data_IF_058003754594
#
_entry.id   IF_058003754594
#
_cell.length_a   1.000
_cell.length_b   1.000
_cell.length_c   1.000
_cell.angle_alpha   90.00
_cell.angle_beta   90.00
_cell.angle_gamma   90.00
#
_symmetry.space_group_name_H-M   'P 1'
#
loop_
_entity.id
_entity.type
_entity.pdbx_description
1 polymer ?
#
# COMPACT_ATOMS: atom_id res chain seq x y z
N UNK A 1 -12.42 -22.50 -2.33
CA UNK A 1 -10.64 -22.48 -2.44
C UNK A 1 -10.16 -22.93 -1.05
N UNK A 2 -9.48 -23.83 -0.94
CA UNK A 2 -8.51 -23.96 0.18
C UNK A 2 -8.01 -23.12 0.63
N UNK A 3 -7.79 -22.87 2.12
CA UNK A 3 -7.04 -21.44 1.87
C UNK A 3 -5.45 -21.92 2.30
N UNK A 4 -4.82 -20.72 1.35
CA UNK A 4 -3.48 -20.17 1.19
C UNK A 4 -2.96 -19.73 2.33
N UNK A 5 -2.15 -20.07 2.88
CA UNK A 5 -1.19 -20.08 4.13
C UNK A 5 -0.35 -18.73 3.59
N UNK A 6 0.55 -18.92 2.74
CA UNK A 6 1.05 -18.19 1.96
C UNK A 6 0.64 -17.06 1.62
N UNK A 7 -0.06 -16.91 0.82
CA UNK A 7 -0.54 -15.60 0.20
C UNK A 7 -1.40 -14.75 1.45
N UNK A 8 -1.96 -15.33 2.76
CA UNK A 8 -2.66 -14.57 4.21
C UNK A 8 -1.54 -14.27 4.94
N UNK A 9 -0.16 -15.11 5.21
CA UNK A 9 0.55 -14.48 5.20
C UNK A 9 0.97 -13.73 5.02
N UNK A 10 1.29 -13.42 3.75
CA UNK A 10 1.73 -12.29 2.62
C UNK A 10 0.86 -10.87 3.21
N UNK A 11 -0.25 -11.51 2.82
CA UNK A 11 -1.11 -9.87 3.27
C UNK A 11 -1.03 -9.27 4.16
N UNK A 12 -0.93 -10.29 5.68
CA UNK A 12 -0.69 -9.77 7.00
C UNK A 12 0.88 -8.74 7.31
N UNK A 13 2.10 -9.83 6.13
CA UNK A 13 2.81 -9.04 6.50
C UNK A 13 3.41 -7.62 5.66
N UNK A 14 2.54 -7.72 4.59
CA UNK A 14 2.53 -6.11 4.21
C UNK A 14 1.79 -5.21 5.03
N UNK A 15 0.20 -5.87 5.29
CA UNK A 15 -0.03 -4.89 6.48
C UNK A 15 0.78 -4.49 7.43
N UNK A 16 1.83 -5.16 8.09
CA UNK A 16 2.78 -4.67 8.83
C UNK A 16 3.88 -3.78 8.41
N UNK A 17 4.20 -4.33 6.95
CA UNK A 17 5.34 -3.18 6.11
C UNK A 17 4.21 -1.72 6.13
N UNK A 18 2.75 -1.65 5.92
CA UNK A 18 2.06 -0.18 6.05
C UNK A 18 2.51 0.22 7.22
N UNK A 19 1.76 -0.25 8.02
CA UNK A 19 2.27 0.47 9.87
C UNK A 19 3.88 0.99 9.81
N UNK A 20 4.97 0.22 9.47
CA UNK A 20 6.38 0.56 9.79
C UNK A 20 6.62 1.58 8.72
N UNK A 21 6.40 1.61 7.40
CA UNK A 21 5.98 2.67 6.66
C UNK A 21 5.41 4.07 7.45
N UNK A 22 4.37 3.83 8.50
CA UNK A 22 3.89 5.27 8.80
C UNK A 22 4.30 5.75 10.27
N UNK A 23 4.80 4.95 10.42
CA UNK A 23 5.92 5.02 11.83
C UNK A 23 6.95 5.69 11.81
N UNK A 24 8.11 4.99 10.91
CA UNK A 24 8.91 5.92 10.35
C UNK A 24 9.10 6.87 10.12
N UNK A 25 7.55 7.64 9.35
CA UNK A 25 8.15 8.50 8.14
C UNK A 25 7.98 10.07 9.13
N UNK A 26 7.62 10.16 10.34
CA UNK A 26 8.28 11.10 11.49
C UNK A 26 9.50 11.55 11.63
N UNK A 27 10.55 10.60 11.44
CA UNK A 27 11.83 10.69 11.72
C UNK A 27 12.85 9.88 10.72
N UNK A 28 12.35 10.45 9.25
CA UNK A 28 13.09 10.24 7.83
C UNK A 28 13.43 11.72 8.11
N UNK A 29 14.59 11.49 7.25
CA UNK A 29 15.77 12.65 6.77
C UNK A 29 15.05 13.89 5.84
N UNK A 30 13.87 13.13 5.02
CA UNK A 30 13.27 13.72 4.05
C UNK A 30 11.80 14.30 4.23
N UNK A 31 11.21 14.11 5.35
CA UNK A 31 10.06 14.68 5.88
C UNK A 31 10.00 15.91 6.39
N UNK A 32 9.27 16.73 5.63
CA UNK A 32 8.67 17.74 5.90
C UNK A 32 7.49 18.14 6.78
N UNK A 33 7.29 18.97 7.59
CA UNK A 33 6.05 19.69 7.95
C UNK A 33 5.65 21.11 8.11
N UNK A 34 4.93 21.25 6.83
CA UNK A 34 4.23 22.62 6.54
C UNK A 34 3.36 23.36 8.05
N UNK A 35 3.71 24.31 8.62
CA UNK A 35 2.80 24.97 9.81
C UNK A 35 1.42 25.54 9.31
N UNK A 36 1.36 26.09 7.87
CA UNK A 36 0.67 26.87 7.32
C UNK A 36 -0.30 25.84 6.36
N UNK A 37 0.18 24.49 5.72
CA UNK A 37 -0.66 23.69 5.36
C UNK A 37 -0.72 21.69 5.66
N UNK A 38 -0.79 21.53 6.53
CA UNK A 38 -0.61 20.64 7.94
C UNK A 38 -0.75 19.86 7.10
N UNK A 39 -2.16 19.31 6.31
CA UNK A 39 -2.57 18.13 5.44
C UNK A 39 -1.67 18.14 4.28
N UNK A 40 -0.85 18.78 4.05
CA UNK A 40 0.31 18.61 2.88
C UNK A 40 1.28 18.31 3.38
N UNK A 41 1.43 18.11 4.51
CA UNK A 41 3.20 17.14 5.11
C UNK A 41 3.55 15.83 4.87
N UNK A 42 4.19 15.80 4.55
CA UNK A 42 5.07 14.42 4.37
C UNK A 42 4.77 13.53 5.59
N UNK A 43 4.20 13.79 6.57
CA UNK A 43 3.63 12.82 8.02
C UNK A 43 2.49 14.22 8.50
N UNK A 44 1.85 13.65 9.39
CA UNK A 44 1.15 14.25 9.96
C UNK A 44 1.75 15.27 11.33
N UNK A 45 2.85 14.59 12.04
CA UNK A 45 3.29 14.98 12.96
C UNK A 45 4.95 14.61 11.95
N UNK A 46 6.25 15.36 12.31
CA UNK A 46 7.49 14.88 11.64
C UNK A 46 8.42 15.64 13.02
N UNK A 47 9.42 14.76 13.66
CA UNK A 47 10.04 14.64 14.79
C UNK A 47 11.53 16.22 13.87
N UNK A 48 11.89 16.34 15.22
CA UNK A 48 13.42 16.89 14.96
C UNK A 48 14.28 16.24 15.03
N UNK A 49 14.39 15.33 15.08
CA UNK A 49 15.39 14.21 15.51
C UNK A 49 14.93 12.79 14.81
N UNK A 50 16.33 12.86 13.40
CA UNK A 50 16.14 12.05 12.44
C UNK A 50 17.16 11.02 12.57
N UNK A 51 16.74 9.84 11.69
CA UNK A 51 17.15 8.73 12.04
C UNK A 51 17.48 8.26 10.46
N UNK A 52 18.90 8.43 9.17
CA UNK A 52 18.55 8.43 7.95
C UNK A 52 18.13 6.71 7.94
N UNK A 53 19.04 5.53 8.23
CA UNK A 53 18.32 3.96 8.17
C UNK A 53 16.99 4.04 7.77
N UNK A 54 15.60 4.82 8.57
CA UNK A 54 14.01 4.45 8.04
C UNK A 54 14.57 5.15 6.56
N UNK A 55 15.02 6.13 6.12
CA UNK A 55 14.82 6.64 4.91
C UNK A 55 14.99 5.63 4.35
N UNK A 56 16.05 4.50 4.07
CA UNK A 56 15.93 3.40 3.56
C UNK A 56 14.80 2.48 3.39
N UNK A 57 14.56 2.24 4.66
CA UNK A 57 13.07 1.53 5.34
C UNK A 57 11.94 1.85 4.50
N UNK A 58 11.61 3.37 4.40
CA UNK A 58 10.69 4.24 3.49
C UNK A 58 10.87 3.94 2.08
N UNK A 59 12.08 4.20 1.66
CA UNK A 59 12.08 4.17 0.19
C UNK A 59 12.11 3.20 -0.79
N UNK A 60 12.64 1.83 0.51
CA UNK A 60 12.46 0.35 -0.45
C UNK A 60 11.15 -0.39 -0.22
N UNK A 61 10.28 0.33 0.81
CA UNK A 61 8.73 -0.16 1.33
C UNK A 61 8.24 0.45 0.31
N UNK A 62 8.29 1.72 -0.26
CA UNK A 62 7.57 2.27 -1.18
C UNK A 62 7.32 1.82 -2.54
N UNK A 63 8.32 1.02 -3.08
CA UNK A 63 8.80 1.12 -4.12
C UNK A 63 7.70 -0.85 -4.91
N UNK A 64 7.59 -1.42 -3.93
CA UNK A 64 6.90 -2.46 -3.96
C UNK A 64 5.18 -2.60 -2.86
N UNK A 65 4.96 -2.13 -1.48
CA UNK A 65 4.12 -3.31 -0.92
C UNK A 65 2.72 -2.33 -1.44
N UNK A 66 2.28 -1.07 -2.27
CA UNK A 66 1.07 -1.10 -2.85
C UNK A 66 0.45 -1.82 -4.13
N UNK A 67 1.70 -1.85 -4.79
CA UNK A 67 1.17 -2.78 -6.11
C UNK A 67 1.04 -4.19 -5.81
N UNK A 68 1.52 -4.90 -4.61
CA UNK A 68 1.94 -6.21 -4.41
C UNK A 68 0.19 -6.26 -3.38
N UNK A 69 -0.69 -5.44 -3.15
CA UNK A 69 -1.03 -5.38 -2.32
C UNK A 69 -2.42 -5.27 -3.04
N UNK A 70 -2.14 -4.63 -4.54
CA UNK A 70 -3.63 -4.72 -5.64
C UNK A 70 -3.35 -5.81 -6.50
N UNK A 71 -2.17 -6.88 -6.36
CA UNK A 71 -1.79 -7.62 -7.04
C UNK A 71 -2.80 -9.26 -6.07
N UNK A 72 -2.28 -9.07 -4.73
CA UNK A 72 -2.87 -9.81 -3.86
C UNK A 72 -4.60 -9.81 -3.93
N UNK A 73 -5.27 -8.62 -3.53
CA UNK A 73 -6.38 -8.37 -3.78
C UNK A 73 -7.05 -8.58 -5.18
N UNK A 74 -6.26 -8.97 -6.22
CA UNK A 74 -6.93 -8.99 -7.47
C UNK A 74 -7.13 -10.66 -7.18
N UNK A 75 -6.19 -11.40 -6.83
CA UNK A 75 -5.99 -12.52 -7.03
C UNK A 75 -7.54 -13.58 -6.46
N UNK A 76 -8.54 -12.78 -5.76
CA UNK A 76 -9.44 -13.34 -5.29
C UNK A 76 -10.95 -12.72 -5.79
N UNK A 77 -10.50 -11.73 -7.04
CA UNK A 77 -11.68 -11.45 -7.83
C UNK A 77 -12.67 -12.09 -8.81
N UNK A 78 -12.05 -13.27 -9.79
CA UNK A 78 -12.29 -14.06 -10.28
C UNK A 78 -13.44 -14.87 -9.31
N UNK A 79 -12.63 -15.69 -8.98
CA UNK A 79 -13.50 -16.98 -8.57
C UNK A 79 -14.56 -16.34 -7.20
N UNK A 80 -14.36 -15.11 -6.68
CA UNK A 80 -15.49 -14.53 -5.88
C UNK A 80 -16.80 -14.15 -7.06
N UNK A 81 -16.25 -13.74 -8.53
CA UNK A 81 -17.36 -13.23 -9.10
C UNK A 81 -18.00 -14.34 -9.87
N UNK A 82 -17.28 -15.60 -10.22
CA UNK A 82 -17.99 -17.10 -10.54
C UNK A 82 -18.69 -17.46 -8.97
N UNK A 83 -18.44 -17.75 -7.93
CA UNK A 83 -19.21 -18.06 -7.46
C UNK A 83 -20.79 -17.52 -6.43
N UNK A 84 -20.69 -15.64 -6.82
CA UNK A 84 -21.39 -15.02 -6.42
C UNK A 84 -22.39 -14.44 -6.69
N UNK A 85 -21.76 -14.27 -8.40
CA UNK A 85 -22.28 -13.29 -9.28
C UNK A 85 -21.87 -12.23 -9.22
N UNK A 86 -21.75 -11.01 -10.41
CA UNK A 86 -21.32 -9.67 -10.15
C UNK A 86 -22.13 -8.77 -9.29
N UNK A 87 -23.70 -8.71 -8.80
CA UNK A 87 -23.93 -7.98 -7.88
C UNK A 87 -24.19 -8.43 -6.63
N UNK A 88 -23.87 -9.42 -5.90
CA UNK A 88 -23.30 -10.10 -4.48
C UNK A 88 -21.86 -9.71 -4.34
N UNK A 89 -21.22 -9.95 -5.18
CA UNK A 89 -19.92 -9.41 -5.56
C UNK A 89 -19.35 -8.00 -5.33
N UNK A 90 -20.03 -7.26 -5.96
CA UNK A 90 -20.28 -5.93 -5.54
C UNK A 90 -20.70 -5.12 -4.36
N UNK A 91 -21.67 -6.00 -3.99
CA UNK A 91 -22.41 -5.45 -2.40
C UNK A 91 -21.52 -5.44 -1.31
N UNK A 92 -21.05 -7.25 -1.23
CA UNK A 92 -19.81 -7.80 -0.89
C UNK A 92 -18.86 -6.34 -0.31
N UNK A 93 -17.88 -6.49 -2.01
CA UNK A 93 -17.45 -5.23 -1.67
C UNK A 93 -17.44 -4.17 -1.00
N UNK A 94 -18.33 -3.26 -1.62
CA UNK A 94 -18.74 -2.14 -1.17
C UNK A 94 -18.68 -2.20 0.74
N UNK A 95 -19.44 -2.96 1.21
CA UNK A 95 -19.33 -3.07 2.64
C UNK A 95 -18.38 -2.84 3.17
N UNK A 96 -17.03 -4.36 2.44
CA UNK A 96 -15.66 -4.24 2.99
C UNK A 96 -14.96 -3.26 3.12
N UNK A 97 -15.03 -2.73 1.94
CA UNK A 97 -14.10 -1.49 1.20
C UNK A 97 -14.78 0.07 1.02
N UNK A 98 -16.32 -0.06 0.97
CA UNK A 98 -16.83 1.34 1.40
C UNK A 98 -16.79 1.90 2.27
N UNK A 99 -17.45 1.38 3.54
CA UNK A 99 -18.12 1.26 4.69
C UNK A 99 -16.72 1.98 5.38
N UNK A 100 -15.83 1.02 5.77
CA UNK A 100 -14.47 1.35 6.39
C UNK A 100 -14.22 2.41 5.86
N UNK A 101 -14.03 2.74 4.27
CA UNK A 101 -13.15 3.90 3.72
C UNK A 101 -14.25 5.09 4.43
N UNK A 102 -15.84 5.30 4.43
CA UNK A 102 -16.67 6.64 5.07
C UNK A 102 -15.94 6.64 6.06
N UNK A 103 -15.64 5.55 7.32
CA UNK A 103 -15.23 5.28 8.77
C UNK A 103 -14.07 6.43 8.68
N UNK A 104 -13.09 5.78 7.86
CA UNK A 104 -11.87 6.12 8.00
C UNK A 104 -11.81 7.95 7.42
N UNK A 105 -12.40 8.20 6.16
CA UNK A 105 -12.29 9.60 6.01
C UNK A 105 -12.94 10.43 6.84
N UNK A 106 -14.52 10.17 7.83
CA UNK A 106 -15.06 11.17 8.34
C UNK A 106 -14.84 10.79 9.82
N UNK A 107 -13.71 10.06 10.65
CA UNK A 107 -14.10 9.97 11.73
C UNK A 107 -12.31 9.61 12.15
N UNK A 108 -11.70 8.59 11.22
CA UNK A 108 -10.50 8.23 11.66
C UNK A 108 -9.12 9.16 11.02
N UNK A 109 -9.82 9.84 9.83
CA UNK A 109 -8.45 10.81 9.72
C UNK A 109 -8.77 12.61 10.26
N UNK A 110 -9.82 12.88 10.25
CA UNK A 110 -9.68 14.24 11.77
C UNK A 110 -8.75 13.51 13.23
N UNK A 111 -9.15 12.26 13.53
CA UNK A 111 -8.78 11.29 14.48
C UNK A 111 -6.72 11.53 14.75
N UNK A 112 -6.71 10.98 13.29
CA UNK A 112 -5.40 11.19 13.35
C UNK A 112 -4.60 12.40 12.64
N UNK A 113 -5.07 13.05 12.47
CA UNK A 113 -4.47 14.89 12.04
C UNK A 113 -4.98 15.63 12.80
N UNK A 114 -5.48 15.35 13.92
CA UNK A 114 -5.83 16.42 14.99
C UNK A 114 -4.57 16.88 15.58
N UNK A 115 -3.70 15.69 15.90
CA UNK A 115 -2.40 16.28 16.29
C UNK A 115 -1.59 17.34 15.60
N UNK A 116 -1.60 16.95 14.36
CA UNK A 116 -1.01 17.72 13.33
C UNK A 116 -1.72 19.22 13.40
N UNK A 117 -2.96 18.96 13.21
CA UNK A 117 -3.68 20.53 13.70
C UNK A 117 -3.29 21.72 15.25
N UNK A 118 -2.97 20.26 15.64
CA UNK A 118 -2.27 21.39 17.05
C UNK A 118 -0.80 22.08 16.75
N UNK A 119 -0.11 21.33 15.88
CA UNK A 119 1.13 21.98 15.42
C UNK A 119 1.27 22.84 14.27
N UNK A 120 -0.31 23.36 13.35
CA UNK A 120 -0.05 24.22 13.20
C UNK A 120 -0.47 25.77 12.93
N UNK A 121 -0.28 26.65 12.86
CA UNK A 121 -0.48 27.81 12.28
C UNK A 121 -2.01 28.04 11.97
N UNK A 122 -3.21 26.70 12.01
CA UNK A 122 -4.16 27.08 11.83
C UNK A 122 -5.03 26.67 12.94
N UNK A 123 -4.70 26.64 14.14
CA UNK A 123 -5.15 26.67 15.49
C UNK A 123 -5.42 27.62 15.62
N UNK A 124 -4.75 29.11 15.48
CA UNK A 124 -5.14 30.67 15.67
C UNK A 124 -6.29 30.74 14.56
N UNK A 125 -6.66 29.84 13.69
CA UNK A 125 -8.00 30.15 13.49
C UNK A 125 -9.27 29.55 13.66
N UNK A 126 -9.25 28.65 14.74
CA UNK A 126 -10.26 28.22 15.50
C UNK A 126 -10.87 26.74 15.54
N UNK A 127 -11.92 26.44 14.70
CA UNK A 127 -12.48 25.10 14.55
C UNK A 127 -11.83 24.24 14.23
N UNK A 128 -11.00 23.27 14.37
CA UNK A 128 -10.16 21.90 13.98
C UNK A 128 -11.46 21.65 13.14
N UNK A 129 -12.77 20.99 13.09
CA UNK A 129 -13.68 20.30 12.10
C UNK A 129 -13.76 21.01 10.93
N UNK A 130 -13.92 22.43 11.02
CA UNK A 130 -14.37 23.47 9.95
C UNK A 130 -12.97 23.07 9.07
N UNK A 131 -11.45 23.65 9.99
CA UNK A 131 -10.80 23.67 8.89
C UNK A 131 -10.71 22.05 8.31
N UNK A 132 -10.81 21.14 8.73
CA UNK A 132 -9.73 20.05 8.56
C UNK A 132 -10.87 19.47 7.06
N UNK A 133 -12.44 20.31 7.14
CA UNK A 133 -13.36 19.47 6.25
C UNK A 133 -13.86 20.55 5.27
N UNK A 134 -13.15 22.20 5.40
CA UNK A 134 -12.69 22.93 4.48
C UNK A 134 -12.17 22.57 2.91
N UNK A 135 -13.60 22.59 2.28
CA UNK A 135 -14.01 22.40 0.41
C UNK A 135 -12.85 21.19 -0.36
N UNK A 136 -11.42 21.67 0.05
CA UNK A 136 -10.60 20.98 -1.08
C UNK A 136 -9.49 20.86 -0.53
N UNK A 137 -9.60 20.65 1.42
CA UNK A 137 -8.09 19.63 1.96
C UNK A 137 -8.34 18.29 2.52
N UNK A 138 -9.94 17.87 2.33
CA UNK A 138 -9.90 16.47 3.05
C UNK A 138 -8.92 15.61 2.67
N UNK A 139 -8.14 14.92 3.27
CA UNK A 139 -7.28 13.68 3.33
C UNK A 139 -7.83 12.32 3.93
N UNK A 140 -8.18 11.23 3.40
CA UNK A 140 -8.39 10.32 3.78
C UNK A 140 -7.22 9.26 4.64
N UNK A 141 -5.97 10.10 4.06
CA UNK A 141 -4.76 9.28 4.80
C UNK A 141 -4.82 7.95 4.16
N UNK A 142 -4.03 6.96 4.72
CA UNK A 142 -3.91 5.87 4.00
C UNK A 142 -5.05 4.88 3.23
N UNK A 143 -6.28 5.91 3.87
CA UNK A 143 -7.25 5.21 3.38
C UNK A 143 -8.06 5.44 2.06
N UNK A 144 -7.25 6.31 1.42
CA UNK A 144 -7.32 6.32 -0.37
C UNK A 144 -7.24 4.64 -1.03
N UNK A 145 -6.54 3.88 -0.18
CA UNK A 145 -6.04 2.36 -1.29
C UNK A 145 -7.59 1.78 -1.07
N UNK A 146 -8.30 2.33 -0.11
CA UNK A 146 -9.85 1.31 -0.25
C UNK A 146 -10.74 1.90 -1.02
N UNK A 147 -10.75 2.46 -1.29
CA UNK A 147 -11.81 3.52 -2.22
C UNK A 147 -11.34 3.13 -4.14
N UNK A 148 -10.17 3.40 -4.19
CA UNK A 148 -9.11 3.14 -5.63
C UNK A 148 -9.21 1.64 -5.72
N UNK A 149 -9.41 0.52 -4.88
CA UNK A 149 -9.54 -0.85 -4.93
C UNK A 149 -11.27 -1.41 -4.85
N UNK A 150 -11.91 -0.43 -4.46
CA UNK A 150 -13.12 -0.66 -4.58
C UNK A 150 -13.69 -0.23 -5.99
N UNK A 151 -13.22 1.00 -6.69
CA UNK A 151 -13.69 1.44 -7.70
C UNK A 151 -12.70 0.42 -9.05
N UNK A 152 -11.64 -0.09 -8.86
CA UNK A 152 -11.19 -1.37 -9.67
C UNK A 152 -11.66 -2.57 -9.86
N UNK A 153 -12.57 -2.79 -8.67
CA UNK A 153 -13.13 -3.78 -8.33
C UNK A 153 -14.81 -4.01 -9.30
N UNK A 154 -15.37 -2.33 -9.44
CA UNK A 154 -16.86 -2.10 -10.20
C UNK A 154 -15.89 -2.35 -11.54
N UNK A 155 -14.77 -1.64 -12.30
CA UNK A 155 -14.28 -2.22 -13.50
C UNK A 155 -14.19 -3.50 -13.76
N UNK A 156 -13.93 -4.00 -13.13
CA UNK A 156 -13.46 -5.69 -13.75
C UNK A 156 -14.92 -6.16 -13.54
N UNK A 157 -15.62 -5.96 -12.37
CA UNK A 157 -16.79 -6.43 -12.19
C UNK A 157 -18.17 -6.10 -13.89
N UNK A 158 -17.91 -4.93 -13.96
CA UNK A 158 -18.65 -4.30 -15.06
C UNK A 158 -17.83 -4.78 -16.34
N UNK A 159 -16.69 -5.31 -16.73
CA UNK A 159 -15.94 -5.99 -17.62
C UNK A 159 -16.88 -7.46 -17.17
N UNK A 160 -16.37 -8.07 -16.80
CA UNK A 160 -17.36 -9.53 -16.42
C UNK A 160 -18.39 -9.59 -17.16
N UNK A 161 -19.69 -8.53 -16.72
CA UNK A 161 -20.74 -8.44 -16.84
C UNK A 161 -20.77 -7.82 -18.18
N UNK A 162 -20.24 -7.19 -19.31
CA UNK A 162 -20.51 -6.83 -20.16
C UNK A 162 -19.75 -7.66 -21.05
N UNK A 163 -18.43 -8.22 -21.12
CA UNK A 163 -17.85 -8.49 -21.66
C UNK A 163 -16.99 -10.03 -21.60
N UNK A 164 -18.43 -11.15 -21.20
CA UNK A 164 -17.97 -12.71 -20.34
C UNK A 164 -17.01 -13.27 -20.75
N UNK A 165 -16.64 -13.22 -22.49
CA UNK A 165 -16.48 -13.98 -23.26
C UNK A 165 -14.59 -13.94 -23.07
N UNK A 166 -14.33 -12.11 -23.34
CA UNK A 166 -13.06 -12.11 -22.74
C UNK A 166 -12.57 -11.72 -21.59
N UNK A 167 -13.49 -11.60 -20.54
CA UNK A 167 -13.01 -11.79 -19.23
C UNK A 167 -12.87 -13.47 -19.37
N UNK A 168 -13.27 -14.51 -19.66
CA UNK A 168 -12.84 -15.69 -19.79
C UNK A 168 -11.78 -15.97 -20.03
N UNK A 169 -11.23 -15.14 -21.50
CA UNK A 169 -9.53 -15.08 -21.78
C UNK A 169 -8.64 -14.35 -21.18
N UNK A 170 -8.87 -13.80 -20.31
CA UNK A 170 -7.77 -13.06 -19.28
C UNK A 170 -7.49 -14.15 -17.94
N UNK A 171 -6.59 -14.80 -18.84
CA UNK A 171 -5.92 -15.83 -17.49
C UNK A 171 -4.57 -15.95 -17.90
N UNK A 172 -3.56 -16.17 -16.38
CA UNK A 172 -2.31 -16.04 -16.84
C UNK A 172 -1.93 -17.33 -15.89
N UNK A 173 -1.26 -18.09 -17.22
CA UNK A 173 -1.30 -19.36 -16.63
C UNK A 173 0.69 -19.36 -17.04
N UNK A 174 1.51 -19.53 -16.37
CA UNK A 174 2.82 -19.45 -16.82
C UNK A 174 3.82 -20.81 -16.77
N UNK A 175 4.32 -21.23 -17.40
CA UNK A 175 4.83 -22.25 -17.40
C UNK A 175 6.63 -22.39 -16.89
N UNK A 176 7.42 -21.20 -16.43
CA UNK A 176 8.34 -21.20 -15.92
C UNK A 176 8.65 -19.56 -15.20
N UNK A 177 9.35 -19.63 -14.23
CA UNK A 177 9.67 -18.63 -13.79
C UNK A 177 10.21 -17.42 -14.54
N UNK A 178 11.14 -17.24 -15.62
CA UNK A 178 11.72 -16.26 -16.73
C UNK A 178 10.39 -16.11 -17.15
N UNK A 179 9.06 -16.39 -17.66
CA UNK A 179 7.72 -16.06 -18.63
C UNK A 179 7.20 -15.20 -17.02
N UNK A 180 7.39 -15.53 -15.94
CA UNK A 180 6.75 -14.78 -15.18
C UNK A 180 7.23 -13.44 -14.78
N UNK A 181 8.44 -13.26 -14.70
CA UNK A 181 9.40 -12.27 -14.56
C UNK A 181 9.23 -11.57 -16.01
N UNK A 182 9.75 -12.06 -16.70
CA UNK A 182 9.28 -11.07 -18.23
C UNK A 182 7.65 -10.25 -18.00
N UNK A 183 7.09 -11.02 -17.83
CA UNK A 183 5.43 -10.46 -17.58
C UNK A 183 5.37 -9.76 -16.69
N UNK A 184 5.81 -9.74 -15.70
CA UNK A 184 5.57 -8.79 -14.45
C UNK A 184 6.18 -7.35 -15.23
N UNK A 185 7.56 -7.56 -15.18
CA UNK A 185 8.49 -6.41 -15.67
C UNK A 185 7.97 -5.54 -16.73
N UNK A 186 7.82 -6.42 -18.08
CA UNK A 186 7.03 -5.73 -18.76
C UNK A 186 5.63 -4.77 -18.50
N UNK A 187 4.79 -5.59 -18.20
CA UNK A 187 3.36 -4.49 -17.30
C UNK A 187 4.20 -3.65 -16.65
N UNK A 188 4.57 -3.75 -15.79
CA UNK A 188 5.65 -2.56 -14.42
C UNK A 188 6.67 -1.32 -15.42
N UNK A 189 6.79 -1.78 -16.32
CA UNK A 189 7.80 -1.23 -17.05
C UNK A 189 6.75 0.03 -17.98
N UNK A 190 5.72 -0.54 -18.86
CA UNK A 190 4.81 -0.18 -19.82
C UNK A 190 3.75 1.09 -19.00
N UNK A 191 3.47 0.51 -17.97
CA UNK A 191 2.22 0.95 -16.96
C UNK A 191 3.16 2.20 -15.92
N UNK A 192 4.25 2.23 -15.81
CA UNK A 192 5.34 3.12 -15.21
C UNK A 192 5.81 4.00 -16.19
N UNK A 193 6.82 3.78 -17.17
CA UNK A 193 7.47 4.56 -17.58
C UNK A 193 6.79 5.61 -18.56
N UNK A 194 6.15 5.05 -19.16
CA UNK A 194 5.01 5.91 -19.95
C UNK A 194 4.20 7.02 -19.18
N UNK A 195 3.45 6.73 -18.40
CA UNK A 195 2.77 7.50 -17.61
C UNK A 195 4.08 8.99 -16.48
N UNK A 196 4.62 8.59 -16.75
CA UNK A 196 6.19 9.54 -16.33
C UNK A 196 6.66 10.19 -16.67
N UNK A 197 6.62 10.02 -18.27
CA UNK A 197 7.00 10.77 -18.68
C UNK A 197 6.08 11.58 -19.18
N UNK A 198 5.19 11.90 -18.73
CA UNK A 198 4.34 13.08 -18.95
C UNK A 198 3.73 13.43 -17.62
N UNK A 199 3.60 12.58 -16.36
CA UNK A 199 3.45 13.03 -14.91
C UNK A 199 4.59 13.14 -14.15
N UNK A 200 4.52 13.95 -13.29
CA UNK A 200 5.25 14.07 -12.24
C UNK A 200 5.34 13.10 -11.35
N UNK A 201 6.57 12.31 -10.83
CA UNK A 201 6.48 11.34 -9.89
C UNK A 201 5.77 11.78 -8.38
N UNK A 202 5.70 12.83 -7.97
CA UNK A 202 5.17 13.34 -6.70
C UNK A 202 3.83 13.56 -6.85
N UNK A 203 3.17 13.81 -8.27
CA UNK A 203 1.82 13.85 -8.66
C UNK A 203 0.98 13.30 -8.12
N UNK A 204 0.07 14.26 -7.07
CA UNK A 204 -1.43 14.13 -6.45
C UNK A 204 -2.05 14.06 -6.89
N UNK A 205 -3.40 13.75 -7.63
CA UNK A 205 -4.74 13.47 -7.95
C UNK A 205 -5.60 13.66 -7.06
N UNK A 206 -6.43 15.10 -6.90
CA UNK A 206 -8.04 14.52 -6.20
C UNK A 206 -9.01 15.05 -6.98
N UNK A 207 -10.04 14.24 -6.80
CA UNK A 207 -11.21 14.50 -8.24
C UNK A 207 -12.13 15.06 -7.52
N UNK A 208 -12.31 14.53 -5.75
CA UNK A 208 -13.35 15.64 -5.11
C UNK A 208 -13.20 15.08 -3.78
N UNK A 209 -12.86 16.12 -2.45
CA UNK A 209 -12.92 15.53 -1.18
C UNK A 209 -12.09 14.39 -1.07
N UNK A 210 -12.37 13.16 -0.42
CA UNK A 210 -11.68 12.33 0.24
C UNK A 210 -10.87 11.45 -0.95
N UNK A 211 -10.95 11.37 -2.35
CA UNK A 211 -10.84 10.90 -3.07
C UNK A 211 -9.62 10.94 -4.30
N UNK A 212 -8.46 10.53 -3.22
CA UNK A 212 -7.16 10.97 -3.40
C UNK A 212 -6.34 9.71 -4.24
N UNK A 213 -5.62 10.29 -5.24
CA UNK A 213 -4.71 8.89 -5.75
C UNK A 213 -3.34 9.42 -6.31
N UNK A 214 -2.26 8.52 -5.91
CA UNK A 214 -1.11 9.04 -6.95
C UNK A 214 -0.87 8.81 -7.99
N UNK A 215 -0.97 9.99 -9.08
CA UNK A 215 -1.35 10.03 -10.46
C UNK A 215 -0.65 9.00 -11.44
N UNK A 216 0.90 8.83 -10.86
CA UNK A 216 1.60 8.46 -12.55
C UNK A 216 1.79 6.84 -11.69
N UNK A 217 1.06 6.45 -10.53
CA UNK A 217 0.93 4.49 -10.38
C UNK A 217 -0.32 4.46 -10.44
N UNK A 218 -1.11 5.38 -10.66
CA UNK A 218 -2.71 4.49 -11.20
C UNK A 218 -3.10 3.46 -12.16
N UNK A 219 -1.64 3.58 -12.81
CA UNK A 219 -2.11 2.63 -14.19
C UNK A 219 -1.37 1.30 -13.75
N UNK A 220 -0.18 1.74 -13.21
CA UNK A 220 0.76 0.28 -12.27
C UNK A 220 -0.48 -0.35 -11.62
N UNK A 221 -0.75 0.24 -10.55
CA UNK A 221 -1.85 -0.03 -9.48
C UNK A 221 -2.56 -0.92 -10.16
N UNK A 222 -3.61 -0.51 -11.46
CA UNK A 222 -4.60 -1.09 -12.10
C UNK A 222 -3.65 -2.50 -12.60
N UNK A 223 -3.22 -2.52 -13.30
CA UNK A 223 -2.24 -3.59 -14.03
C UNK A 223 -1.91 -4.40 -13.11
N UNK A 224 -1.37 -4.44 -12.22
CA UNK A 224 -1.29 -5.48 -10.79
C UNK A 224 -2.41 -5.59 -10.53
N UNK A 225 -3.11 -5.11 -10.01
CA UNK A 225 -4.77 -5.80 -10.04
C UNK A 225 -5.37 -6.64 -10.72
N UNK A 226 -5.12 -6.21 -12.01
CA UNK A 226 -5.73 -7.27 -13.18
C UNK A 226 -5.02 -8.38 -13.39
N UNK A 227 -3.38 -7.98 -13.60
CA UNK A 227 -2.58 -9.40 -13.40
C UNK A 227 -2.77 -10.47 -11.97
N UNK A 228 -3.53 -9.54 -10.87
CA UNK A 228 -3.67 -10.59 -9.83
C UNK A 228 -5.28 -11.30 -10.43
N UNK A 229 -6.00 -10.50 -10.96
CA UNK A 229 -7.15 -10.94 -11.39
C UNK A 229 -7.04 -12.26 -12.50
N UNK A 230 -6.07 -12.02 -13.41
CA UNK A 230 -5.86 -13.14 -14.23
C UNK A 230 -5.00 -14.76 -13.79
N UNK A 231 -4.40 -14.44 -12.70
CA UNK A 231 -3.49 -15.29 -12.14
C UNK A 231 -5.03 -16.10 -11.31
N UNK A 232 -5.67 -15.18 -10.52
CA UNK A 232 -6.61 -15.81 -9.66
C UNK A 232 -7.75 -16.42 -11.06
N UNK A 233 -7.70 -16.47 -12.07
CA UNK A 233 -8.53 -17.23 -13.15
C UNK A 233 -8.05 -18.34 -13.33
N UNK A 234 -6.79 -18.23 -13.63
CA UNK A 234 -6.32 -19.56 -13.76
C UNK A 234 -5.84 -20.49 -12.50
N UNK A 235 -5.25 -21.43 -12.88
CA UNK A 235 -5.16 -22.18 -11.26
C UNK A 235 -3.91 -21.81 -10.78
N UNK A 236 -4.24 -21.24 -9.50
CA UNK A 236 -3.27 -20.11 -8.70
C UNK A 236 -1.84 -21.23 -8.09
N UNK A 237 -2.30 -22.21 -8.03
CA UNK A 237 -1.46 -23.40 -7.95
C UNK A 237 -0.22 -23.99 -8.93
N UNK A 238 -0.91 -23.43 -10.35
CA UNK A 238 0.04 -24.04 -11.30
C UNK A 238 1.08 -22.53 -11.83
N UNK A 239 0.85 -21.46 -11.64
CA UNK A 239 0.97 -20.41 -11.65
C UNK A 239 2.00 -19.75 -10.83
N UNK A 240 1.55 -20.07 -9.64
CA UNK A 240 2.80 -19.57 -8.13
C UNK A 240 2.94 -20.81 -7.46
N UNK A 241 2.95 -21.32 -8.69
CA UNK A 241 3.70 -23.17 -8.23
C UNK A 241 5.51 -22.94 -7.60
N UNK A 242 5.81 -23.99 -6.60
CA UNK A 242 7.05 -23.64 -6.09
C UNK A 242 8.36 -23.40 -6.88
N UNK A 243 8.19 -24.31 -8.26
CA UNK A 243 9.36 -24.22 -9.07
C UNK A 243 9.26 -22.99 -9.88
N UNK A 244 8.35 -22.44 -9.74
CA UNK A 244 8.61 -20.74 -11.01
C UNK A 244 8.51 -19.64 -9.46
N UNK A 245 8.32 -20.15 -8.13
CA UNK A 245 8.87 -18.88 -6.76
C UNK A 245 10.10 -19.52 -6.46
N UNK A 246 10.57 -20.62 -7.09
CA UNK A 246 12.24 -21.28 -6.55
C UNK A 246 13.53 -19.98 -6.32
N UNK A 247 13.37 -18.82 -7.63
CA UNK A 247 14.46 -18.10 -8.04
C UNK A 247 14.45 -17.13 -6.62
N UNK A 248 13.18 -17.09 -6.11
CA UNK A 248 13.33 -15.86 -4.71
C UNK A 248 14.71 -14.76 -4.23
N UNK A 249 15.58 -15.65 -3.61
CA UNK A 249 16.51 -15.32 -3.31
C UNK A 249 17.17 -14.44 -4.18
N UNK A 250 17.51 -14.94 -5.45
CA UNK A 250 18.28 -14.35 -6.50
C UNK A 250 17.54 -12.49 -6.87
N UNK A 251 16.06 -12.57 -6.84
CA UNK A 251 15.31 -11.83 -7.41
C UNK A 251 14.85 -10.49 -5.82
N UNK A 252 15.22 -11.18 -4.72
CA UNK A 252 15.84 -10.30 -3.84
C UNK A 252 16.98 -9.88 -3.93
N UNK A 253 17.72 -10.24 -3.80
CA UNK A 253 19.27 -9.16 -4.20
C UNK A 253 19.65 -8.45 -5.55
N UNK A 254 18.89 -8.99 -6.57
CA UNK A 254 18.29 -8.09 -7.59
C UNK A 254 17.50 -6.75 -7.38
N UNK A 255 16.98 -6.70 -6.62
CA UNK A 255 15.98 -5.93 -6.01
C UNK A 255 16.80 -4.68 -4.84
N UNK A 256 17.72 -5.23 -4.59
CA UNK A 256 18.72 -4.75 -3.48
C UNK A 256 19.39 -4.15 -3.88
N UNK A 257 20.31 -4.55 -5.22
CA UNK A 257 21.18 -3.91 -6.11
C UNK A 257 20.91 -2.94 -7.09
N UNK A 258 19.14 -3.13 -7.59
CA UNK A 258 19.02 -2.00 -8.33
C UNK A 258 18.33 -1.06 -7.17
N UNK A 259 17.86 -0.95 -6.04
CA UNK A 259 18.00 0.17 -4.94
C UNK A 259 18.83 0.47 -4.56
N UNK A 260 20.22 0.04 -4.69
CA UNK A 260 21.28 0.35 -3.90
C UNK A 260 22.17 1.52 -5.13
N UNK A 261 22.02 0.90 -6.04
CA UNK A 261 22.53 1.44 -7.51
C UNK A 261 21.99 2.48 -7.83
N UNK A 262 20.43 2.72 -7.29
CA UNK A 262 20.18 3.78 -7.79
C UNK A 262 19.92 5.09 -6.47
N UNK A 263 20.71 4.47 -5.24
CA UNK A 263 21.21 5.34 -4.23
C UNK A 263 22.03 6.43 -4.25
N UNK A 264 23.58 5.16 -4.48
CA UNK A 264 24.81 5.42 -5.73
C UNK A 264 24.78 6.76 -6.77
N UNK A 265 23.43 6.36 -7.37
CA UNK A 265 23.86 6.57 -9.09
C UNK A 265 22.75 8.10 -9.36
N UNK A 266 21.62 7.65 -8.86
CA UNK A 266 20.61 8.92 -8.66
C UNK A 266 20.84 10.41 -7.56
N UNK A 267 22.11 10.31 -7.77
CA UNK A 267 22.17 11.98 -6.73
C UNK A 267 21.86 12.99 -7.32
N UNK A 268 20.99 14.06 -6.31
CA UNK A 268 20.48 15.12 -7.01
C UNK A 268 21.58 15.90 -7.94
N UNK A 269 22.61 16.18 -7.99
CA UNK A 269 23.45 16.43 -8.65
C UNK A 269 24.14 15.98 -9.69
N UNK A 270 23.67 14.88 -9.83
CA UNK A 270 23.89 14.09 -11.23
C UNK A 270 23.02 13.82 -12.17
N UNK A 271 21.09 14.50 -11.18
CA UNK A 271 20.34 14.19 -11.83
C UNK A 271 19.77 15.74 -12.64
N UNK A 272 20.50 16.81 -11.68
CA UNK A 272 20.25 18.31 -12.46
C UNK A 272 20.77 18.91 -13.64
N UNK A 273 21.46 17.85 -14.17
CA UNK A 273 22.10 18.30 -15.61
C UNK A 273 21.48 16.92 -16.78
N UNK A 274 20.70 16.44 -16.02
CA UNK A 274 19.90 15.68 -17.44
C UNK A 274 18.34 16.36 -17.98
N UNK A 275 18.13 16.02 -18.68
CA UNK A 275 16.58 16.21 -19.37
C UNK A 275 15.29 15.68 -18.39
N UNK A 276 14.52 16.00 -17.76
CA UNK A 276 13.66 16.04 -16.86
C UNK A 276 12.78 14.83 -17.36
N UNK A 277 12.55 14.63 -18.78
CA UNK A 277 12.32 13.58 -19.28
C UNK A 277 13.41 12.11 -18.95
N UNK A 278 14.20 12.37 -18.90
CA UNK A 278 15.30 11.17 -18.73
C UNK A 278 15.26 10.93 -17.44
N UNK A 279 15.22 11.94 -16.63
CA UNK A 279 15.14 11.42 -14.84
C UNK A 279 14.41 10.71 -14.48
N UNK A 280 12.86 10.95 -15.28
CA UNK A 280 11.73 10.53 -15.00
C UNK A 280 11.51 8.94 -15.45
N UNK A 281 12.45 8.87 -16.60
CA UNK A 281 12.09 7.78 -17.15
C UNK A 281 13.52 6.49 -16.46
N UNK A 282 14.41 7.41 -15.45
CA UNK A 282 15.02 6.38 -15.20
C UNK A 282 14.91 5.90 -14.04
N UNK A 283 14.30 6.84 -13.06
CA UNK A 283 13.35 7.04 -11.84
C UNK A 283 11.99 5.85 -11.70
N UNK A 284 11.35 5.59 -13.07
CA UNK A 284 10.47 5.06 -13.55
C UNK A 284 10.60 3.39 -13.46
N UNK A 285 12.09 3.47 -13.89
CA UNK A 285 12.60 2.01 -14.75
C UNK A 285 13.21 1.44 -13.12
N UNK A 286 13.91 2.49 -12.65
CA UNK A 286 14.19 1.91 -11.17
C UNK A 286 12.92 1.03 -10.39
N UNK A 287 12.36 1.69 -9.89
CA UNK A 287 10.71 1.92 -9.53
C UNK A 287 10.01 0.28 -9.98
N UNK A 288 10.19 0.50 -11.06
CA UNK A 288 9.16 -0.89 -11.86
C UNK A 288 10.39 -2.45 -11.86
N UNK A 289 11.57 -1.82 -11.54
CA UNK A 289 12.55 -3.33 -11.76
C UNK A 289 12.83 -3.72 -10.33
N UNK A 290 12.44 -2.58 -8.57
CA UNK A 290 11.98 -2.98 -7.30
C UNK A 290 10.43 -3.36 -7.18
N UNK A 291 9.71 -2.94 -8.11
CA UNK A 291 8.48 -3.34 -7.46
C UNK A 291 8.72 -4.79 -8.03
N UNK A 292 9.07 -5.43 -9.19
CA UNK A 292 8.75 -6.38 -9.82
C UNK A 292 9.56 -7.62 -8.98
N UNK A 293 10.81 -7.54 -8.80
CA UNK A 293 11.85 -8.20 -7.81
C UNK A 293 11.49 -8.29 -6.48
N UNK A 294 11.36 -7.52 -5.93
CA UNK A 294 10.42 -7.49 -4.65
C UNK A 294 9.51 -8.10 -4.37
N UNK A 295 8.59 -7.54 -5.08
CA UNK A 295 7.16 -8.56 -4.46
C UNK A 295 7.29 -10.10 -5.20
N UNK A 296 7.86 -10.73 -6.37
CA UNK A 296 7.85 -12.02 -6.94
C UNK A 296 8.85 -12.62 -5.48
N UNK A 297 9.92 -12.06 -5.14
CA UNK A 297 10.30 -12.31 -4.28
C UNK A 297 9.73 -12.61 -2.33
N UNK A 298 9.12 -11.47 -2.34
CA UNK A 298 8.27 -11.85 -1.21
C UNK A 298 7.06 -13.07 -1.64
N UNK A 299 6.74 -13.02 -2.80
CA UNK A 299 5.43 -14.42 -2.99
C UNK A 299 6.37 -15.56 -2.78
N UNK A 300 7.29 -15.66 -3.46
CA UNK A 300 8.70 -16.97 -3.09
C UNK A 300 8.82 -16.96 -1.43
N UNK A 301 9.32 -15.84 -1.39
CA UNK A 301 9.32 -16.08 0.42
C UNK A 301 8.36 -16.69 0.99
N UNK A 302 7.36 -16.07 1.07
CA UNK A 302 5.62 -16.31 1.70
C UNK A 302 5.87 -18.18 1.50
N UNK A 303 5.65 -18.26 0.25
CA UNK A 303 5.66 -19.65 -0.32
C UNK A 303 6.49 -20.58 0.37
N UNK A 304 7.60 -20.29 0.26
CA UNK A 304 8.99 -21.26 0.69
C UNK A 304 8.62 -21.48 2.49
N UNK A 305 8.35 -20.23 3.18
CA UNK A 305 8.46 -20.46 4.62
C UNK A 305 6.94 -20.23 5.34
N UNK A 306 6.17 -19.98 4.51
CA UNK A 306 4.74 -20.43 5.60
C UNK A 306 3.80 -21.77 4.79
N UNK A 307 4.18 -23.00 4.92
CA UNK A 307 3.52 -23.76 5.10
C UNK A 307 2.52 -24.70 6.11
N UNK A 308 3.73 -24.04 7.13
CA UNK A 308 2.38 -24.76 8.44
C UNK A 308 1.63 -23.22 8.55
N UNK A 309 0.71 -24.03 9.66
CA UNK A 309 -0.22 -22.67 10.58
C UNK A 309 0.81 -22.74 12.01
N UNK A 310 0.31 -21.20 11.97
CA UNK A 310 1.34 -20.75 12.84
C UNK A 310 0.01 -19.58 13.78
N UNK A 311 0.06 -20.14 15.49
CA UNK A 311 -1.37 -19.80 15.48
C UNK A 311 -1.01 -17.98 15.80
N UNK A 312 0.33 -17.36 16.31
CA UNK A 312 0.19 -15.97 16.28
C UNK A 312 0.46 -15.51 15.23
N UNK A 313 0.75 -16.03 13.92
CA UNK A 313 0.29 -15.55 12.70
C UNK A 313 -1.61 -15.78 12.28
N UNK A 314 -1.97 -16.51 12.37
CA UNK A 314 -3.20 -16.73 12.49
C UNK A 314 -3.97 -15.72 12.99
N UNK A 315 -3.65 -15.28 14.29
CA UNK A 315 -4.42 -14.23 15.25
C UNK A 315 -4.16 -12.93 14.31
N UNK A 316 -2.91 -12.59 14.57
CA UNK A 316 -2.57 -11.52 13.11
C UNK A 316 -2.93 -11.52 11.92
N UNK A 317 -3.19 -12.47 10.62
CA UNK A 317 -3.84 -12.54 9.80
C UNK A 317 -5.74 -12.34 9.63
N UNK A 318 -6.10 -12.52 10.80
CA UNK A 318 -7.55 -12.47 11.42
C UNK A 318 -8.23 -11.15 11.13
N UNK A 319 -6.94 -10.13 11.99
CA UNK A 319 -7.28 -8.88 12.47
C UNK A 319 -6.19 -7.78 11.38
N UNK A 320 -5.37 -8.25 9.96
CA UNK A 320 -4.86 -7.41 9.41
C UNK A 320 -5.58 -6.58 8.87
N UNK A 321 -6.59 -6.63 8.43
CA UNK A 321 -7.40 -5.77 8.09
C UNK A 321 -7.96 -4.39 8.56
N UNK A 322 -8.63 -5.14 9.72
CA UNK A 322 -8.59 -4.17 10.82
C UNK A 322 -7.20 -2.87 11.50
N UNK A 323 -6.28 -3.65 11.49
CA UNK A 323 -5.01 -2.85 11.68
C UNK A 323 -4.39 -2.06 10.74
N UNK A 324 -5.25 -2.18 9.46
CA UNK A 324 -4.71 -1.90 8.36
C UNK A 324 -5.99 -0.21 8.42
N UNK A 325 -6.82 -0.23 8.97
CA UNK A 325 -7.98 0.32 8.88
C UNK A 325 -7.76 1.22 10.28
N UNK A 326 -6.81 1.38 11.43
CA UNK A 326 -7.27 2.08 12.55
C UNK A 326 -5.59 2.71 12.84
N UNK A 327 -4.55 1.74 12.33
CA UNK A 327 -3.33 1.96 12.22
C UNK A 327 -2.79 3.57 12.18
N UNK A 328 -3.02 4.29 11.55
CA UNK A 328 -2.84 5.38 11.48
C UNK A 328 -3.18 6.48 12.40
N UNK A 329 -3.92 6.10 12.76
CA UNK A 329 -4.81 7.03 14.24
C UNK A 329 -3.57 7.24 15.38
N UNK A 330 -3.28 5.77 15.57
CA UNK A 330 -2.07 5.20 16.86
C UNK A 330 -0.75 5.60 17.21
N UNK A 331 -0.31 5.57 14.91
CA UNK A 331 1.34 5.83 14.94
C UNK A 331 1.11 7.52 15.22
N UNK A 332 0.16 8.54 14.61
CA UNK A 332 -0.11 9.67 14.63
C UNK A 332 0.06 10.43 16.23
N UNK A 333 -0.63 9.99 16.62
CA UNK A 333 -1.08 9.85 18.25
C UNK A 333 0.45 9.96 19.22
N UNK A 334 1.03 8.43 18.38
CA UNK A 334 2.08 8.16 19.83
C UNK A 334 3.34 8.94 19.27
N UNK A 335 3.48 9.56 17.92
CA UNK A 335 4.58 10.03 17.10
C UNK A 335 4.37 11.32 17.77
N UNK A 336 3.35 12.07 18.24
CA UNK A 336 2.74 13.30 18.72
C UNK A 336 3.03 13.07 20.34
N UNK A 337 2.78 12.35 20.86
CA UNK A 337 3.19 12.26 22.07
C UNK A 337 4.75 11.48 22.70
N UNK A 338 5.55 11.63 21.81
CA UNK A 338 7.05 11.16 21.68
C UNK A 338 7.64 12.50 21.33
N UNK A 339 6.96 13.56 20.46
CA UNK A 339 8.20 14.89 20.02
C UNK A 339 8.84 15.37 21.32
N UNK A 340 8.31 15.74 22.27
CA UNK A 340 9.02 16.40 23.56
C UNK A 340 9.80 15.28 24.46
N UNK A 341 9.57 13.91 24.49
CA UNK A 341 10.81 12.71 24.88
C UNK A 341 11.84 12.91 24.58
N UNK A 342 12.90 13.22 25.33
CA UNK A 342 14.19 12.90 25.41
C UNK A 342 14.75 11.89 24.54
N UNK A 343 14.29 10.87 23.60
CA UNK A 343 14.24 9.88 23.49
C UNK A 343 15.33 9.82 22.13
N UNK A 344 16.10 8.72 21.58
CA UNK A 344 16.76 8.58 20.07
C UNK A 344 15.54 8.35 19.31
N UNK A 345 15.63 8.41 18.00
CA UNK A 345 14.65 8.38 16.63
C UNK A 345 14.06 6.92 16.45
N UNK A 346 15.31 6.52 16.68
CA UNK A 346 15.23 4.71 16.66
C UNK A 346 13.88 3.96 17.70
N UNK A 347 14.40 4.81 18.87
CA UNK A 347 13.59 3.92 20.08
C UNK A 347 12.32 5.04 19.97
N UNK A 348 11.99 5.99 20.02
CA UNK A 348 10.66 6.81 19.17
C UNK A 348 9.63 5.50 18.12
N UNK A 349 10.69 5.12 17.08
CA UNK A 349 10.27 4.96 15.56
C UNK A 349 9.55 3.39 16.53
N UNK A 350 10.59 2.27 17.64
CA UNK A 350 9.99 1.62 17.66
C UNK A 350 8.81 1.53 18.80
N UNK A 351 8.91 2.30 19.56
CA UNK A 351 7.92 2.37 20.27
C UNK A 351 6.11 2.51 20.01
N UNK A 352 6.64 3.65 18.64
CA UNK A 352 5.22 3.86 17.43
C UNK A 352 5.01 2.61 17.13
N UNK A 353 5.67 2.09 16.63
CA UNK A 353 5.49 0.89 16.07
C UNK A 353 4.82 -0.34 16.92
N UNK A 354 5.09 -0.66 18.01
CA UNK A 354 4.88 -1.48 18.78
C UNK A 354 3.25 -1.64 19.38
N UNK A 355 3.22 -0.14 19.42
CA UNK A 355 1.59 0.40 20.16
C UNK A 355 0.98 0.73 18.95
N UNK A 356 1.16 0.88 17.93
CA UNK A 356 0.13 0.87 16.29
C UNK A 356 -0.19 -0.31 16.47
N UNK A 357 0.97 -1.03 16.27
CA UNK A 357 0.56 -2.46 15.88
C UNK A 357 -0.37 -3.07 16.87
N UNK A 358 -0.16 -3.20 18.05
CA UNK A 358 -1.05 -4.18 19.18
C UNK A 358 -2.13 -3.18 19.48
N UNK A 359 -1.93 -1.70 19.73
CA UNK A 359 -3.13 -1.48 19.88
C UNK A 359 -4.76 -1.45 18.85
N UNK A 360 -4.05 -1.48 17.72
CA UNK A 360 -4.63 -1.59 16.11
C UNK A 360 -5.19 -3.26 16.03
N UNK A 361 -4.33 -4.14 16.62
CA UNK A 361 -4.85 -5.21 16.53
C UNK A 361 -5.94 -5.49 17.31
N UNK A 362 -5.71 -5.40 19.02
CA UNK A 362 -6.55 -5.34 20.08
C UNK A 362 -8.31 -4.71 19.62
N UNK A 363 -7.81 -3.46 19.04
CA UNK A 363 -9.05 -2.75 18.92
C UNK A 363 -9.91 -3.12 18.16
N UNK A 364 -9.16 -4.42 16.99
CA UNK A 364 -9.64 -5.04 15.67
C UNK A 364 -10.21 -6.77 16.53
N UNK A 365 -9.71 -6.80 17.01
CA UNK A 365 -9.52 -8.12 17.94
C UNK A 365 -11.35 -7.65 18.93
N UNK A 366 -11.32 -6.40 19.72
CA UNK A 366 -12.45 -6.43 20.19
C UNK A 366 -14.02 -6.13 19.34
N UNK A 367 -13.40 -5.69 18.36
CA UNK A 367 -14.91 -5.07 17.31
C UNK A 367 -15.49 -6.14 16.22
N UNK A 368 -14.26 -7.17 16.34
CA UNK A 368 -14.49 -8.62 15.54
C UNK A 368 -15.85 -9.27 16.36
N UNK A 369 -15.61 -9.12 17.82
CA UNK A 369 -17.15 -9.83 18.55
C UNK A 369 -17.95 -9.10 18.68
N UNK A 370 -18.05 -7.83 17.51
CA UNK A 370 -19.66 -7.11 17.55
C UNK A 370 -19.98 -7.53 16.11
N UNK A 371 -21.41 -6.18 15.98
CA UNK A 371 -21.71 -6.49 14.06
C UNK A 371 -20.15 -5.92 13.62
N UNK A 372 -19.46 -5.37 13.75
CA UNK A 372 -17.79 -4.87 12.90
C UNK A 372 -17.85 -6.12 12.11
N UNK A 373 -17.46 -7.05 12.69
CA UNK A 373 -17.14 -8.51 11.82
C UNK A 373 -17.65 -8.26 10.66
N UNK A 374 -19.13 -8.01 10.37
CA UNK A 374 -19.45 -8.21 8.58
C UNK A 374 -18.39 -7.33 7.80
N UNK A 375 -17.86 -6.30 8.23
CA UNK A 375 -17.30 -5.28 7.77
C UNK A 375 -15.93 -5.70 7.58
N UNK A 376 -15.25 -5.57 8.99
CA UNK A 376 -13.80 -6.11 9.45
C UNK A 376 -13.46 -7.98 9.10
#
# INVERSE_FOLDING_TARGET
>A
MKRNLAIDYLRSGVTILVVVHHAALAYTTFSHYDPGRYLRSTAPVVDVLRWMPLDLVVGFNDMFFMPLMFLISGLFVTPSLERKGCGRFLLDRTKRLGIPFIVSFMILSPLAFYPSWLLSDAVSRGDFLLDFFDGSNWTPGPAWFLWLLLAFSGVVAGAYRLMPNLMKKVTLSTSSARSLVGIFLAVSLLTTVLPCLFIGPETWTRLWGPFVFQTWRLFLYFAWFVLGVALGAANLELSLSSDNLRPWPLWLVLAILVFVAALLGLRPEQLANMPEWVTRAISATVYSLCCTFTSLAALGLAHSFFRTAWSLADSFTANAYGVYVFHYVFVTWMQFYLLTEPLPAALKFLLTLFVALTASWLLTDLLRKTVAREVL
#
